data_IF_915024338617
#
_entry.id   IF_915024338617
#
_cell.length_a   1.000
_cell.length_b   1.000
_cell.length_c   1.000
_cell.angle_alpha   90.00
_cell.angle_beta   90.00
_cell.angle_gamma   90.00
#
_symmetry.space_group_name_H-M   'P 1'
#
loop_
_entity.id
_entity.type
_entity.pdbx_description
1 polymer ?
#
# COMPACT_ATOMS: atom_id res chain seq x y z
N UNK A 1 -17.31 16.92 2.33
CA UNK A 1 -16.85 16.27 1.87
C UNK A 1 -16.49 15.90 1.12
N UNK A 2 -16.83 15.45 0.74
CA UNK A 2 -16.52 15.08 -0.47
C UNK A 2 -15.43 14.73 -1.04
N UNK A 3 -15.01 16.20 -0.97
CA UNK A 3 -13.17 15.77 -1.17
C UNK A 3 -12.67 15.54 0.27
N UNK A 4 -13.43 15.40 0.92
CA UNK A 4 -12.71 14.38 1.86
C UNK A 4 -12.40 13.15 1.34
N UNK A 5 -12.95 12.70 0.93
CA UNK A 5 -12.98 11.06 0.48
C UNK A 5 -11.71 10.76 -0.18
N UNK A 6 -11.81 11.17 -1.22
CA UNK A 6 -10.60 11.35 -1.64
C UNK A 6 -9.06 11.40 -0.50
N UNK A 7 -8.85 12.43 0.18
CA UNK A 7 -8.06 12.39 0.60
C UNK A 7 -7.71 11.57 2.08
N UNK A 8 -8.73 11.05 2.21
CA UNK A 8 -8.46 9.47 3.46
C UNK A 8 -8.04 8.64 3.06
N UNK A 9 -7.55 8.24 1.69
CA UNK A 9 -6.92 7.40 1.22
C UNK A 9 -5.57 7.70 0.88
N UNK A 10 -4.95 7.94 1.93
CA UNK A 10 -3.68 8.82 1.80
C UNK A 10 -2.38 7.40 1.58
N UNK A 11 -1.60 8.14 0.95
CA UNK A 11 -0.39 7.04 0.59
C UNK A 11 0.64 6.84 1.30
N UNK A 12 0.60 5.45 1.23
CA UNK A 12 1.29 4.93 2.58
C UNK A 12 2.84 5.05 1.81
N UNK A 13 3.88 5.67 2.57
CA UNK A 13 5.27 5.66 1.64
C UNK A 13 6.04 4.66 2.26
N UNK A 14 7.08 4.16 0.71
CA UNK A 14 8.17 2.67 1.06
C UNK A 14 8.57 2.76 2.66
N UNK A 15 8.91 3.86 3.26
CA UNK A 15 9.98 3.27 4.67
C UNK A 15 8.30 3.31 5.68
N UNK A 16 7.44 3.51 5.80
CA UNK A 16 6.14 3.29 6.17
C UNK A 16 5.79 1.27 5.96
N UNK A 17 5.89 1.28 4.63
CA UNK A 17 5.58 0.20 4.24
C UNK A 17 6.34 -1.19 4.37
N UNK A 18 7.78 -0.68 4.73
CA UNK A 18 8.94 -1.36 5.47
C UNK A 18 8.45 -2.18 6.78
N UNK A 19 7.66 -1.36 7.53
CA UNK A 19 7.76 -1.55 8.50
C UNK A 19 6.52 -2.21 8.93
N UNK A 20 5.63 -2.34 8.05
CA UNK A 20 3.85 -2.89 7.44
C UNK A 20 3.70 -4.18 7.29
N UNK A 21 5.06 -4.26 6.19
CA UNK A 21 4.84 -5.95 5.32
C UNK A 21 6.18 -6.41 6.18
N UNK A 22 7.13 -5.68 6.80
CA UNK A 22 8.01 -6.21 8.03
C UNK A 22 9.66 -6.68 6.74
N UNK A 23 9.55 -5.97 5.15
CA UNK A 23 10.37 -6.13 4.20
C UNK A 23 11.11 -5.39 3.71
N UNK A 24 11.91 -5.28 2.91
CA UNK A 24 13.24 -4.03 2.74
C UNK A 24 12.25 -3.00 1.21
N UNK A 25 12.82 -2.14 0.96
CA UNK A 25 11.61 -1.66 -0.13
C UNK A 25 11.89 -2.09 -1.78
N UNK A 26 13.17 -2.75 -1.41
CA UNK A 26 13.14 -3.45 -2.56
C UNK A 26 12.08 -4.53 -2.96
N UNK A 27 12.34 -5.56 -1.93
CA UNK A 27 10.99 -6.60 -1.92
C UNK A 27 9.58 -5.84 -2.11
N UNK A 28 9.52 -5.00 -1.11
CA UNK A 28 8.08 -4.42 -1.74
C UNK A 28 7.64 -4.10 -2.75
N UNK A 29 8.97 -3.37 -3.59
CA UNK A 29 8.65 -2.94 -4.97
C UNK A 29 8.63 -4.53 -5.91
N UNK A 30 9.05 -5.33 -5.83
CA UNK A 30 9.29 -6.78 -6.17
C UNK A 30 7.86 -7.67 -6.59
N UNK A 31 7.65 -7.46 -4.88
CA UNK A 31 6.23 -8.08 -4.83
C UNK A 31 4.77 -7.14 -5.01
N UNK A 32 5.11 -5.83 -5.64
CA UNK A 32 4.10 -5.27 -5.94
C UNK A 32 3.64 -5.31 -7.68
N UNK A 33 4.99 -5.02 -8.31
CA UNK A 33 4.97 -5.32 -9.44
C UNK A 33 4.66 -6.80 -10.01
N UNK A 34 5.32 -8.16 -9.07
CA UNK A 34 4.56 -9.56 -9.06
C UNK A 34 2.97 -9.41 -8.75
N UNK A 35 1.90 -8.46 -8.54
CA UNK A 35 0.94 -9.09 -8.37
C UNK A 35 0.66 -9.13 -6.62
N UNK A 36 1.64 -9.56 -5.82
CA UNK A 36 1.74 -10.27 -4.82
C UNK A 36 1.01 -9.42 -3.56
N UNK A 37 1.56 -8.04 -3.81
CA UNK A 37 1.31 -6.98 -2.76
C UNK A 37 0.22 -5.54 -4.00
N UNK A 38 -0.66 -4.97 -3.26
CA UNK A 38 -1.26 -3.78 -3.88
C UNK A 38 -0.02 -3.32 -4.91
N UNK A 39 -0.93 -2.66 -5.37
CA UNK A 39 0.05 -1.85 -6.78
C UNK A 39 0.80 -0.54 -6.28
N UNK A 40 1.93 0.01 -6.59
CA UNK A 40 2.58 1.22 -5.67
C UNK A 40 2.44 2.07 -6.91
N UNK A 41 2.08 3.29 -6.10
CA UNK A 41 1.53 4.66 -7.06
C UNK A 41 2.23 5.80 -6.66
N UNK A 42 2.46 6.57 -7.77
CA UNK A 42 3.81 7.67 -7.66
C UNK A 42 2.58 8.48 -7.50
N UNK A 43 2.75 9.95 -6.75
CA UNK A 43 2.31 11.23 -6.75
C UNK A 43 3.65 12.18 -6.46
N UNK A 44 3.81 13.15 -7.61
CA UNK A 44 4.80 13.41 -7.46
C UNK A 44 6.00 12.95 -7.07
N UNK A 45 6.73 13.36 -6.10
CA UNK A 45 8.34 12.35 -6.38
C UNK A 45 7.63 11.28 -4.92
N UNK A 46 6.34 11.19 -4.30
CA UNK A 46 6.15 10.51 -3.68
C UNK A 46 5.98 9.27 -4.05
N UNK A 47 6.16 7.97 -3.32
CA UNK A 47 6.21 6.43 -3.81
C UNK A 47 5.31 5.63 -3.06
N UNK A 48 4.53 5.03 -3.18
CA UNK A 48 3.89 4.13 -2.17
C UNK A 48 2.49 3.69 -2.66
N UNK A 49 1.65 2.83 -1.11
CA UNK A 49 0.47 2.34 -1.47
C UNK A 49 -0.50 3.22 -1.25
N UNK A 50 -1.64 3.12 -1.16
CA UNK A 50 -2.92 3.68 -0.93
C UNK A 50 -3.51 2.94 0.48
N UNK A 51 -3.40 3.30 1.25
CA UNK A 51 -3.92 3.26 2.33
C UNK A 51 -5.14 2.24 2.49
N UNK A 52 -6.38 2.53 1.33
CA UNK A 52 -7.22 1.88 1.40
C UNK A 52 -6.81 0.29 1.01
N UNK A 53 -6.03 0.52 -0.16
CA UNK A 53 -5.43 -1.17 -0.65
C UNK A 53 -4.93 -1.80 0.38
N UNK A 54 -3.79 -1.43 1.18
CA UNK A 54 -3.24 -1.49 2.14
C UNK A 54 -4.10 -2.63 3.27
N UNK A 55 -5.11 -1.71 3.35
CA UNK A 55 -6.33 -2.23 4.48
C UNK A 55 -7.09 -3.46 4.01
N UNK A 56 -7.50 -3.30 2.24
CA UNK A 56 -7.95 -4.68 1.92
C UNK A 56 -7.10 -5.46 1.76
N UNK A 57 -5.65 -5.28 1.60
CA UNK A 57 -5.17 -6.32 1.46
C UNK A 57 -5.14 -7.38 2.71
N UNK A 58 -4.68 -6.58 4.28
CA UNK A 58 -4.76 -7.49 5.02
C UNK A 58 -5.64 -7.99 5.23
N UNK A 59 -6.94 -7.67 5.16
CA UNK A 59 -8.44 -8.07 5.61
C UNK A 59 -8.26 -9.40 4.34
N UNK A 60 -8.08 -9.64 3.13
CA UNK A 60 -7.96 -10.56 2.31
C UNK A 60 -7.48 -11.74 2.95
N UNK A 61 -5.62 -11.19 3.96
CA UNK A 61 -5.52 -12.34 4.44
C UNK A 61 -6.12 -13.11 5.67
N UNK A 62 -6.92 -12.04 6.14
CA UNK A 62 -7.48 -12.32 7.81
C UNK A 62 -8.51 -13.44 7.19
N UNK A 63 -8.89 -13.21 6.45
CA UNK A 63 -10.64 -14.08 6.64
C UNK A 63 -9.89 -15.51 5.70
N UNK A 64 -10.59 -16.31 6.45
CA UNK A 64 -10.31 -18.30 6.23
C UNK A 64 -11.57 -18.57 5.20
N UNK A 65 -10.36 -19.30 4.29
CA UNK A 65 -10.99 -19.84 3.61
C UNK A 65 -10.68 -19.20 2.38
#
# INVERSE_FOLDING_TARGET
>A
MQTEDRFNDRLIRLPELEHIFGVCKRTVRRKAENGELPPLRHIGRAVGMQESQVKAYFQRLSQPG
#
